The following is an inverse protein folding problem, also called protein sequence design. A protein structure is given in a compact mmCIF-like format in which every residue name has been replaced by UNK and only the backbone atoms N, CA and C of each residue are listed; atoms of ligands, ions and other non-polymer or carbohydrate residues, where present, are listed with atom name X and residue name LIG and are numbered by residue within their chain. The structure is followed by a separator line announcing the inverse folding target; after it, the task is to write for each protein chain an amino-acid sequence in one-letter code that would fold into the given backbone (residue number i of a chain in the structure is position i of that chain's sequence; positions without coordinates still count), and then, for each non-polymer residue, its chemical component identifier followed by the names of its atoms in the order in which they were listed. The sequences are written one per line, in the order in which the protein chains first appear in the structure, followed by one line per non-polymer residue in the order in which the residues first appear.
data_IF_790645033421
#
_entry.id   IF_790645033421
#
_cell.length_a   1.000
_cell.length_b   1.000
_cell.length_c   1.000
_cell.angle_alpha   90.00
_cell.angle_beta   90.00
_cell.angle_gamma   90.00
#
_symmetry.space_group_name_H-M   'P 1'
#
loop_
_entity.id
_entity.type
_entity.pdbx_description
1 polymer ?
#
# COMPACT_ATOMS: atom_id res chain seq x y z
N UNK A 1 8.74 -15.99 -1.87
CA UNK A 1 7.70 -16.03 -1.61
C UNK A 1 7.30 -14.78 -0.85
N UNK A 2 6.11 -13.67 -1.32
CA UNK A 2 5.65 -12.93 -1.38
C UNK A 2 5.06 -12.47 -0.28
N UNK A 3 4.49 -11.02 0.55
CA UNK A 3 3.13 -11.24 1.23
C UNK A 3 2.51 -9.90 0.88
N UNK A 4 1.22 -10.73 0.34
CA UNK A 4 0.26 -9.34 -0.24
C UNK A 4 -0.46 -8.93 1.24
N UNK A 5 -0.52 -7.91 1.60
CA UNK A 5 -1.21 -6.90 2.51
C UNK A 5 -2.38 -6.40 1.93
N UNK A 6 -3.96 -6.62 2.32
CA UNK A 6 -4.69 -5.94 1.96
C UNK A 6 -4.98 -4.43 2.91
N UNK A 7 -5.12 -3.21 2.39
CA UNK A 7 -5.12 -1.73 2.71
C UNK A 7 -5.88 -2.02 4.05
N UNK A 8 -6.97 -3.13 4.46
CA UNK A 8 -7.57 -2.66 5.34
C UNK A 8 -6.95 -2.98 6.99
N UNK A 9 -5.72 -3.54 6.96
CA UNK A 9 -4.66 -4.21 7.66
C UNK A 9 -3.96 -2.96 7.87
N UNK A 10 -3.22 -2.00 6.77
CA UNK A 10 -3.05 -0.60 7.32
C UNK A 10 -4.13 0.38 7.75
N UNK A 11 -5.10 -0.02 7.74
CA UNK A 11 -5.84 1.10 8.32
C UNK A 11 -6.21 0.48 9.81
N UNK A 12 -6.19 -0.51 9.79
CA UNK A 12 -6.53 -1.14 11.34
C UNK A 12 -4.93 -0.60 12.25
N UNK A 13 -3.96 -0.95 11.98
CA UNK A 13 -2.99 -0.56 11.87
C UNK A 13 -2.49 1.06 12.33
N UNK A 14 -3.36 1.66 11.22
CA UNK A 14 -2.84 3.06 11.75
C UNK A 14 -4.00 3.63 12.54
N UNK A 15 -5.05 2.96 13.12
CA UNK A 15 -6.25 3.39 14.12
C UNK A 15 -5.85 2.67 15.53
N UNK A 16 -4.83 1.45 15.18
CA UNK A 16 -3.91 1.30 16.85
C UNK A 16 -3.12 2.18 17.14
N UNK A 17 -2.42 2.54 16.41
CA UNK A 17 -1.21 4.06 16.58
C UNK A 17 -2.08 5.19 16.73
N UNK A 18 -2.84 5.58 16.61
CA UNK A 18 -3.87 6.69 16.93
C UNK A 18 -5.03 6.66 18.18
N UNK A 19 -4.98 5.24 18.59
CA UNK A 19 -5.53 5.05 20.22
C UNK A 19 -4.20 4.75 20.95
N UNK A 20 -4.26 5.69 22.12
CA UNK A 20 -3.62 5.93 22.91
C UNK A 20 -3.88 4.77 23.81
N UNK A 21 -4.19 3.29 24.12
CA UNK A 21 -4.75 2.41 24.60
C UNK A 21 -3.20 1.86 25.13
N UNK A 22 -2.20 1.81 23.93
CA UNK A 22 -1.14 1.35 25.19
C UNK A 22 -0.46 -0.09 23.89
N UNK A 23 -1.76 -0.60 23.62
CA UNK A 23 -1.90 -1.67 23.03
C UNK A 23 -0.58 -1.58 21.45
N UNK A 24 0.13 -2.56 21.23
CA UNK A 24 1.40 -2.46 20.20
C UNK A 24 1.50 -3.66 19.05
N UNK A 25 0.56 -4.55 19.68
CA UNK A 25 0.85 -6.19 19.43
C UNK A 25 -0.65 -6.39 18.89
N UNK A 26 -0.88 -7.29 17.65
CA UNK A 26 -1.87 -7.92 17.25
C UNK A 26 -1.55 -9.09 16.61
N UNK A 27 -2.52 -9.93 16.10
CA UNK A 27 -2.59 -11.04 14.96
C UNK A 27 -2.47 -10.67 13.06
N UNK A 28 -2.20 -11.19 12.50
CA UNK A 28 -2.28 -11.41 10.79
C UNK A 28 -3.12 -12.13 10.38
N UNK A 29 -4.59 -11.81 10.22
CA UNK A 29 -5.20 -13.06 9.37
C UNK A 29 -5.57 -13.21 7.86
N UNK A 30 -5.09 -14.39 7.58
CA UNK A 30 -5.25 -14.48 6.23
C UNK A 30 -4.96 -16.04 5.33
N UNK A 31 -4.62 -16.57 4.39
CA UNK A 31 -4.82 -17.63 3.90
C UNK A 31 -3.27 -17.70 3.08
N UNK A 32 -2.76 -19.25 2.89
CA UNK A 32 -1.60 -19.48 1.92
C UNK A 32 -1.93 -19.75 0.56
N UNK A 33 -1.25 -19.43 -0.48
CA UNK A 33 -0.97 -19.45 -1.84
C UNK A 33 0.21 -19.82 -1.86
N UNK A 34 0.52 -20.95 -2.83
CA UNK A 34 1.75 -21.59 -3.77
C UNK A 34 2.98 -20.36 -3.53
N UNK A 35 2.84 -19.71 -4.22
CA UNK A 35 3.76 -18.42 -3.94
C UNK A 35 3.57 -17.04 -3.02
N UNK A 36 2.37 -17.05 -2.31
CA UNK A 36 2.62 -15.69 -1.18
C UNK A 36 1.82 -15.93 -0.71
N UNK A 37 1.34 -15.09 0.47
CA UNK A 37 0.83 -15.11 1.93
C UNK A 37 0.12 -14.27 2.13
N UNK A 38 -1.46 -14.11 1.40
CA UNK A 38 -2.01 -12.69 2.11
C UNK A 38 -3.01 -12.67 2.81
N UNK A 39 -2.79 -11.68 3.46
CA UNK A 39 -2.93 -11.06 4.64
C UNK A 39 -4.33 -10.11 4.54
N UNK A 40 -5.35 -10.67 4.69
CA UNK A 40 -6.67 -10.23 4.64
C UNK A 40 -7.16 -9.34 5.79
N UNK A 41 -7.00 -9.22 7.04
CA UNK A 41 -7.30 -8.47 8.41
C UNK A 41 -6.21 -8.23 9.21
N UNK A 42 -6.05 -8.03 10.24
CA UNK A 42 -6.00 -7.83 11.21
C UNK A 42 -6.36 -7.60 12.28
N UNK A 43 -5.97 -7.90 13.89
CA UNK A 43 -6.82 -7.73 15.32
C UNK A 43 -5.92 -7.60 16.01
N UNK A 44 -5.92 -6.58 16.72
CA UNK A 44 -5.33 -5.82 17.67
C UNK A 44 -5.82 -7.08 19.17
N UNK A 45 -4.69 -7.23 19.99
CA UNK A 45 -4.77 -8.00 21.21
C UNK A 45 -4.26 -7.16 22.51
N UNK A 46 -5.68 -7.13 23.38
CA UNK A 46 -5.08 -6.68 24.60
C UNK A 46 -4.04 -7.85 25.54
N UNK A 47 -4.35 -9.19 25.79
CA UNK A 47 -3.54 -10.29 25.91
C UNK A 47 -3.08 -11.54 24.73
N UNK A 48 -1.42 -11.47 25.45
CA UNK A 48 -1.06 -12.85 24.25
C UNK A 48 -0.78 -13.74 24.83
N UNK A 49 -1.50 -14.38 25.87
CA UNK A 49 -1.68 -15.18 26.45
C UNK A 49 -2.47 -16.33 25.20
N UNK A 50 -2.52 -17.62 25.70
CA UNK A 50 -2.74 -18.66 24.34
C UNK A 50 -4.70 -19.04 24.27
N UNK A 51 -4.81 -18.81 25.58
CA UNK A 51 -6.54 -18.75 25.69
C UNK A 51 -7.61 -17.20 25.06
N UNK A 52 -6.89 -15.96 25.27
CA UNK A 52 -7.43 -15.29 24.89
C UNK A 52 -6.97 -15.09 23.03
N UNK A 53 -5.52 -15.38 22.65
CA UNK A 53 -5.61 -15.08 21.51
C UNK A 53 -7.07 -16.24 20.35
N UNK A 54 -6.72 -17.36 20.90
CA UNK A 54 -7.98 -18.64 20.53
C UNK A 54 -8.94 -17.92 20.58
N UNK A 55 -10.13 -17.49 21.57
CA UNK A 55 -10.76 -16.64 21.87
C UNK A 55 -11.09 -15.46 20.56
N UNK A 56 -9.94 -14.58 20.60
CA UNK A 56 -10.30 -13.63 19.54
C UNK A 56 -10.05 -14.01 18.33
N UNK A 57 -9.25 -14.85 17.91
CA UNK A 57 -9.23 -16.10 16.46
C UNK A 57 -10.50 -16.44 15.97
N UNK A 58 -11.33 -17.25 17.58
CA UNK A 58 -12.47 -17.73 16.76
C UNK A 58 -13.77 -16.65 16.69
N UNK A 59 -13.77 -15.90 16.96
CA UNK A 59 -14.81 -14.34 17.04
C UNK A 59 -14.44 -14.42 15.01
N UNK A 60 -13.52 -14.62 14.34
CA UNK A 60 -13.23 -13.96 13.42
C UNK A 60 -13.20 -15.12 12.46
N UNK A 61 -13.35 -16.57 13.03
CA UNK A 61 -13.85 -17.70 12.39
C UNK A 61 -14.63 -17.90 11.21
N UNK A 62 -16.03 -17.12 12.10
CA UNK A 62 -17.47 -17.06 11.70
C UNK A 62 -17.82 -16.58 10.60
N UNK A 63 -16.80 -15.39 10.74
CA UNK A 63 -17.01 -14.35 9.63
C UNK A 63 -16.00 -14.58 7.92
N UNK A 64 -14.90 -15.22 8.41
CA UNK A 64 -13.64 -15.63 7.19
C UNK A 64 -13.56 -16.70 7.74
N UNK A 65 -14.39 -18.16 7.59
CA UNK A 65 -13.70 -19.74 7.53
C UNK A 65 -12.52 -20.25 7.19
N UNK A 66 -12.41 -19.39 6.42
CA UNK A 66 -10.66 -19.99 5.18
C UNK A 66 -9.47 -19.16 5.95
N UNK A 67 -9.31 -18.01 6.89
CA UNK A 67 -8.73 -17.43 7.36
C UNK A 67 -8.18 -18.17 8.32
N UNK A 68 -6.79 -18.18 8.66
CA UNK A 68 -5.80 -18.69 9.70
C UNK A 68 -4.84 -17.54 9.60
N UNK A 69 -4.79 -17.76 11.50
CA UNK A 69 -3.25 -17.16 11.88
C UNK A 69 -1.90 -17.16 10.80
N UNK A 70 -1.16 -16.00 10.05
CA UNK A 70 -0.64 -16.13 9.32
C UNK A 70 0.45 -15.75 10.05
N UNK A 71 0.70 -15.09 11.19
CA UNK A 71 1.68 -14.32 12.01
C UNK A 71 1.11 -13.05 13.24
N UNK A 72 2.46 -12.01 13.51
CA UNK A 72 1.55 -10.98 14.53
C UNK A 72 2.38 -9.72 13.61
N UNK A 73 1.66 -8.74 13.95
CA UNK A 73 2.36 -7.18 14.14
C UNK A 73 2.74 -6.34 15.64
N UNK A 74 3.81 -5.80 15.66
CA UNK A 74 4.26 -5.33 16.63
C UNK A 74 4.92 -3.73 16.44
N UNK A 75 4.10 -2.74 16.68
CA UNK A 75 4.63 -1.29 16.62
C UNK A 75 5.44 -0.87 17.15
N UNK A 76 5.80 -1.15 18.03
CA UNK A 76 6.77 -0.59 19.05
C UNK A 76 8.01 -1.34 19.07
N UNK A 77 8.21 -2.88 19.55
CA UNK A 77 9.39 -3.86 18.73
C UNK A 77 9.57 -4.17 17.16
N UNK A 78 11.00 -3.86 17.08
CA UNK A 78 11.13 -4.28 15.74
C UNK A 78 11.68 -5.33 15.37
N UNK A 79 11.57 -6.62 16.55
CA UNK A 79 12.31 -7.55 16.81
C UNK A 79 11.22 -8.97 15.84
N UNK A 80 12.10 -9.34 14.23
CA UNK A 80 11.25 -10.10 14.01
C UNK A 80 11.73 -11.68 14.48
N UNK A 81 9.98 -12.37 14.49
CA UNK A 81 9.74 -13.54 15.05
C UNK A 81 10.15 -14.39 14.01
N UNK A 82 9.82 -15.90 14.44
CA UNK A 82 10.22 -17.05 13.70
C UNK A 82 8.93 -17.19 12.71
N UNK A 83 7.73 -16.38 12.91
CA UNK A 83 7.01 -16.55 11.96
C UNK A 83 6.53 -15.25 11.12
N UNK A 84 5.15 -15.19 10.71
CA UNK A 84 4.83 -13.99 9.41
C UNK A 84 5.06 -12.94 10.47
N UNK A 85 5.85 -11.46 10.54
CA UNK A 85 5.88 -10.29 11.16
C UNK A 85 6.05 -9.42 10.47
N UNK A 86 4.95 -8.75 10.72
CA UNK A 86 4.97 -6.76 10.00
C UNK A 86 4.94 -5.89 11.13
N UNK A 87 6.14 -4.87 11.14
CA UNK A 87 6.50 -3.48 11.41
C UNK A 87 5.67 -2.06 10.39
N UNK A 88 6.00 -1.56 10.91
CA UNK A 88 5.64 -0.12 10.18
C UNK A 88 6.84 0.95 11.02
N UNK A 89 7.40 1.22 10.03
CA UNK A 89 8.61 2.45 10.04
C UNK A 89 7.73 3.52 10.16
N UNK A 90 9.01 4.87 10.08
CA UNK A 90 7.99 6.27 11.01
C UNK A 90 7.87 6.72 9.60
N UNK A 91 7.93 6.33 8.63
CA UNK A 91 7.49 6.91 7.35
C UNK A 91 5.81 5.96 6.58
N UNK A 92 5.34 5.51 7.89
CA UNK A 92 4.32 4.54 7.75
C UNK A 92 4.41 3.31 6.38
N UNK A 93 5.53 2.96 6.25
CA UNK A 93 6.37 2.01 5.06
C UNK A 93 6.12 0.87 6.27
N UNK A 94 5.05 -0.59 5.52
CA UNK A 94 4.99 -1.78 6.16
C UNK A 94 5.94 -2.53 5.81
N UNK A 95 6.43 -3.11 6.65
CA UNK A 95 8.05 -4.13 6.60
C UNK A 95 7.53 -5.56 7.19
N UNK A 96 7.28 -6.22 6.24
CA UNK A 96 7.04 -8.23 6.49
C UNK A 96 8.47 -8.88 6.64
N UNK A 97 8.54 -9.54 7.50
CA UNK A 97 9.55 -10.50 7.96
C UNK A 97 9.10 -11.88 7.63
N UNK A 98 9.75 -12.87 7.27
CA UNK A 98 9.43 -14.40 7.12
C UNK A 98 10.63 -14.64 7.74
N UNK A 99 10.50 -15.59 9.40
CA UNK A 99 11.43 -16.59 9.67
C UNK A 99 12.88 -15.17 9.92
N UNK A 100 12.78 -14.38 10.33
CA UNK A 100 13.23 -13.16 10.60
C UNK A 100 14.04 -12.55 9.03
N UNK A 101 13.54 -12.85 8.04
CA UNK A 101 14.11 -12.04 7.18
C UNK A 101 12.71 -11.33 6.21
N UNK A 102 13.85 -9.84 5.51
CA UNK A 102 12.75 -9.34 5.00
C UNK A 102 12.14 -9.92 3.70
N UNK A 103 11.07 -10.12 3.77
CA UNK A 103 10.10 -10.41 2.52
C UNK A 103 9.28 -8.93 1.37
N UNK A 104 9.22 -9.31 0.21
CA UNK A 104 8.56 -8.62 -0.29
C UNK A 104 7.18 -8.19 -0.03
N UNK A 105 6.48 -7.40 0.21
CA UNK A 105 5.36 -6.66 1.03
C UNK A 105 4.81 -6.29 -0.56
N UNK A 106 3.60 -6.02 -1.06
CA UNK A 106 2.54 -6.10 -1.70
C UNK A 106 1.58 -5.49 -1.14
N UNK A 107 0.84 -4.24 -1.48
CA UNK A 107 -0.66 -3.46 -1.28
C UNK A 107 -1.39 -4.25 -2.33
N UNK A 108 -2.47 -4.95 -1.61
CA UNK A 108 -3.62 -5.08 -2.46
C UNK A 108 -4.17 -4.75 -2.04
N UNK A 109 -5.39 -4.56 -2.87
CA UNK A 109 -7.05 -4.28 -2.37
C UNK A 109 -7.88 -4.57 -3.18
N UNK A 110 -8.86 -5.51 -2.41
CA UNK A 110 -10.13 -6.05 -3.33
C UNK A 110 -11.02 -4.63 -4.31
N UNK A 111 -11.86 -5.03 -4.94
CA UNK A 111 -12.33 -3.88 -5.79
C UNK A 111 -12.82 -2.81 -4.76
N UNK A 112 -13.69 -3.87 -3.77
CA UNK A 112 -14.06 -2.93 -2.95
C UNK A 112 -13.59 -2.06 -1.66
N UNK A 113 -12.79 -2.39 -1.15
CA UNK A 113 -11.24 -1.78 -0.61
C UNK A 113 -10.70 -0.66 -1.51
N UNK A 114 -10.33 -1.04 -2.68
CA UNK A 114 -9.75 0.15 -3.80
C UNK A 114 -11.35 1.21 -4.43
N UNK A 115 -12.42 1.16 -4.15
CA UNK A 115 -13.88 2.26 -4.32
C UNK A 115 -13.55 2.80 -3.17
N UNK A 116 -13.64 2.10 -1.83
CA UNK A 116 -13.44 3.03 -0.32
C UNK A 116 -12.20 3.74 -0.46
N UNK A 117 -10.94 3.30 -0.71
CA UNK A 117 -9.88 3.86 -0.57
C UNK A 117 -9.72 5.18 -1.47
N UNK A 118 -10.30 5.02 -2.61
CA UNK A 118 -10.56 5.88 -3.17
C UNK A 118 -11.65 7.15 -2.84
N UNK A 119 -12.97 6.93 -2.40
CA UNK A 119 -13.50 7.62 -2.14
C UNK A 119 -12.66 8.36 -0.78
N UNK A 120 -12.22 7.94 -0.09
CA UNK A 120 -11.39 8.39 0.95
C UNK A 120 -10.34 9.52 0.43
N UNK A 121 -9.50 9.41 -0.42
CA UNK A 121 -8.63 10.00 -0.86
C UNK A 121 -9.25 11.51 -1.54
N UNK A 122 -10.34 11.43 -2.45
CA UNK A 122 -11.32 12.25 -3.16
C UNK A 122 -11.69 13.17 -2.09
N UNK A 123 -12.14 12.58 -0.83
CA UNK A 123 -12.54 13.37 -0.39
C UNK A 123 -11.78 14.55 0.59
N UNK A 124 -10.40 14.26 0.69
CA UNK A 124 -9.52 15.27 1.16
C UNK A 124 -9.07 16.22 0.25
N UNK A 125 -8.95 15.45 -0.74
CA UNK A 125 -8.66 16.86 -2.16
C UNK A 125 -9.80 17.82 -2.11
N UNK A 126 -9.59 19.25 -1.94
CA UNK A 126 -10.53 19.47 -2.15
C UNK A 126 -11.03 20.27 -3.70
N UNK A 127 -12.21 19.87 -4.03
CA UNK A 127 -13.12 19.69 -5.31
C UNK A 127 -12.22 20.52 -6.42
N UNK A 128 -11.37 21.56 -6.03
CA UNK A 128 -10.35 22.81 -6.72
C UNK A 128 -9.31 22.07 -7.89
N UNK A 129 -8.91 20.93 -7.27
CA UNK A 129 -7.24 19.95 -7.87
C UNK A 129 -7.68 19.27 -9.31
N UNK A 130 -9.02 18.51 -8.70
CA UNK A 130 -9.59 17.56 -10.00
C UNK A 130 -9.60 18.24 -11.32
N UNK A 131 -10.73 19.32 -11.39
CA UNK A 131 -11.00 19.76 -12.22
C UNK A 131 -9.59 20.31 -13.27
N UNK A 132 -8.52 21.17 -12.75
CA UNK A 132 -7.48 21.28 -12.94
C UNK A 132 -6.57 20.27 -13.68
N UNK A 133 -6.59 19.34 -12.87
CA UNK A 133 -5.23 18.03 -13.21
C UNK A 133 -6.11 16.95 -14.34
N UNK A 134 -7.82 16.92 -14.74
CA UNK A 134 -8.04 16.35 -15.41
C UNK A 134 -8.32 17.23 -16.87
N UNK A 135 -8.48 18.49 -16.98
CA UNK A 135 -8.04 19.66 -17.25
C UNK A 135 -6.52 19.36 -18.42
N UNK A 136 -5.53 19.05 -17.46
CA UNK A 136 -4.14 19.10 -17.63
C UNK A 136 -3.69 17.39 -18.38
N UNK A 137 -4.30 16.40 -17.40
CA UNK A 137 -4.11 15.12 -17.94
C UNK A 137 -4.23 14.85 -19.85
N UNK A 138 -5.88 16.03 -19.58
CA UNK A 138 -6.43 15.72 -21.31
C UNK A 138 -5.42 16.56 -22.00
N UNK A 139 -4.91 17.57 -21.97
CA UNK A 139 -4.05 18.26 -22.76
C UNK A 139 -3.13 17.73 -22.84
N UNK A 140 -2.59 16.36 -21.89
CA UNK A 140 -0.65 15.71 -21.89
C UNK A 140 -1.54 14.74 -23.32
N UNK A 141 -2.87 13.89 -22.55
CA UNK A 141 -3.65 12.85 -23.57
C UNK A 141 -3.36 13.11 -25.10
N UNK A 142 -4.35 14.62 -25.76
CA UNK A 142 -4.20 15.25 -26.59
C UNK A 142 -2.98 15.94 -27.40
N UNK A 143 -1.94 15.61 -26.39
CA UNK A 143 -0.62 16.32 -27.57
C UNK A 143 0.38 14.99 -27.45
N UNK A 144 0.19 13.79 -26.61
CA UNK A 144 0.79 13.03 -26.43
C UNK A 144 -0.16 11.62 -27.83
N UNK A 145 -1.16 12.00 -28.16
CA UNK A 145 -1.77 11.27 -29.27
C UNK A 145 -1.37 12.07 -30.99
N UNK A 146 -1.26 13.41 -30.58
CA UNK A 146 -0.60 14.26 -31.89
C UNK A 146 0.90 13.49 -32.24
N UNK A 147 1.62 13.19 -30.96
CA UNK A 147 3.25 12.35 -31.38
C UNK A 147 3.35 11.51 -32.45
N UNK A 148 4.25 11.49 -33.35
CA UNK A 148 4.68 10.38 -34.26
C UNK A 148 5.20 9.22 -33.16
N UNK A 149 5.87 7.83 -34.10
CA UNK A 149 6.28 6.91 -32.86
C UNK A 149 8.20 7.05 -32.30
N UNK A 150 8.60 8.18 -33.32
CA UNK A 150 9.69 8.17 -33.03
C UNK A 150 9.95 9.78 -31.71
N UNK A 151 9.11 10.38 -31.57
CA UNK A 151 8.84 10.99 -30.50
C UNK A 151 7.95 10.26 -29.11
N UNK A 152 7.91 9.46 -29.31
CA UNK A 152 7.22 8.82 -28.23
C UNK A 152 8.56 8.00 -27.78
N UNK A 153 9.21 7.60 -28.83
CA UNK A 153 10.16 6.39 -27.93
C UNK A 153 11.18 7.43 -27.30
N UNK A 154 11.61 9.03 -28.11
CA UNK A 154 12.15 9.73 -27.39
C UNK A 154 11.79 9.68 -25.91
N UNK A 155 10.90 10.43 -25.54
CA UNK A 155 9.96 10.64 -24.39
C UNK A 155 10.38 9.57 -23.26
N UNK A 156 9.77 8.49 -23.79
CA UNK A 156 10.04 7.10 -23.29
C UNK A 156 11.48 6.85 -22.64
N UNK A 157 12.51 7.35 -23.54
CA UNK A 157 13.87 7.23 -23.47
C UNK A 157 13.94 8.20 -22.16
N UNK A 158 13.92 9.48 -22.48
CA UNK A 158 13.97 10.52 -21.14
C UNK A 158 13.06 9.89 -19.88
N UNK A 159 12.18 9.64 -19.76
CA UNK A 159 11.56 9.41 -18.92
C UNK A 159 12.28 7.88 -18.11
N UNK A 160 13.06 7.34 -18.67
CA UNK A 160 13.66 6.10 -18.43
C UNK A 160 14.78 6.19 -17.26
N UNK A 161 15.27 7.15 -18.62
CA UNK A 161 16.75 7.69 -18.02
C UNK A 161 16.53 8.49 -16.71
N UNK A 162 15.50 9.65 -16.70
CA UNK A 162 15.03 9.93 -15.41
C UNK A 162 14.61 9.24 -14.29
N UNK A 163 14.01 8.34 -14.58
CA UNK A 163 13.53 7.36 -13.64
C UNK A 163 14.83 6.41 -12.49
N UNK A 164 15.46 6.58 -13.05
CA UNK A 164 16.88 5.74 -11.75
C UNK A 164 17.20 6.64 -10.53
N UNK A 165 16.49 7.51 -10.38
CA UNK A 165 16.75 7.57 -8.85
C UNK A 165 15.29 7.49 -8.23
N UNK A 166 15.43 6.79 -7.27
CA UNK A 166 15.20 5.78 -6.30
C UNK A 166 14.11 7.08 -4.98
N UNK A 167 13.67 7.75 -5.64
CA UNK A 167 12.91 8.74 -5.26
C UNK A 167 11.50 9.14 -5.05
N UNK A 168 10.16 8.23 -4.28
CA UNK A 168 9.03 8.77 -4.39
C UNK A 168 8.76 9.97 -4.97
N UNK A 169 8.37 10.09 -6.32
CA UNK A 169 7.52 11.10 -7.21
C UNK A 169 6.36 11.42 -6.88
N UNK A 170 6.47 12.30 -6.05
CA UNK A 170 4.72 13.02 -6.27
C UNK A 170 4.56 13.55 -7.44
N UNK A 171 2.82 12.77 -7.70
CA UNK A 171 2.56 12.74 -9.15
C UNK A 171 2.42 13.92 -9.92
N UNK A 172 2.50 15.18 -8.88
CA UNK A 172 2.16 16.33 -9.41
C UNK A 172 3.61 16.74 -10.66
N UNK A 173 4.37 16.20 -9.70
CA UNK A 173 5.96 16.40 -10.01
C UNK A 173 6.07 15.98 -11.71
N UNK A 174 5.80 14.64 -11.23
CA UNK A 174 6.00 13.81 -12.40
C UNK A 174 5.33 14.31 -13.83
N UNK A 175 4.00 14.87 -13.65
CA UNK A 175 3.04 15.08 -14.51
C UNK A 175 3.67 16.85 -14.56
N UNK A 176 4.24 17.76 -14.31
CA UNK A 176 4.97 19.07 -14.38
C UNK A 176 6.06 18.55 -14.95
N UNK A 177 7.31 17.57 -15.04
CA UNK A 177 8.19 17.65 -15.83
C UNK A 177 7.48 16.67 -16.96
N UNK A 178 7.07 16.25 -17.14
CA UNK A 178 6.25 15.72 -18.33
C UNK A 178 5.42 16.71 -19.02
N UNK A 179 4.29 17.54 -18.77
CA UNK A 179 4.26 18.85 -19.47
C UNK A 179 5.57 19.96 -19.57
N UNK A 180 7.05 19.84 -18.97
CA UNK A 180 7.94 20.65 -19.65
C UNK A 180 8.51 19.80 -20.49
N UNK A 181 8.87 18.79 -20.75
CA UNK A 181 9.75 18.11 -21.58
C UNK A 181 8.67 18.01 -22.91
N UNK A 182 7.41 17.46 -22.83
CA UNK A 182 6.87 17.88 -24.02
C UNK A 182 6.58 19.11 -24.52
N UNK A 183 6.76 20.44 -23.53
CA UNK A 183 6.31 21.74 -24.24
C UNK A 183 8.07 21.90 -24.74
N UNK A 184 9.03 21.27 -24.56
CA UNK A 184 10.32 21.74 -25.31
C UNK A 184 10.53 21.00 -26.57
N UNK A 185 9.42 19.78 -26.82
CA UNK A 185 9.85 18.75 -28.24
C UNK A 185 8.66 19.56 -29.15
N UNK A 186 7.74 20.30 -28.53
CA UNK A 186 6.63 20.94 -29.67
C UNK A 186 6.71 22.38 -29.87
N UNK A 187 7.40 23.09 -29.09
CA UNK A 187 7.67 24.60 -29.52
C UNK A 187 9.14 24.59 -30.51
#
# INVERSE_FOLDING_TARGET
MIVDLHSVVLLNLADTLTRQSGNSTGLLLGYVLPDKLVVVTSVELAHEDPEYIQERFNLFKDVYPQSTILGRYNLQDKQPTNDLFLTIDESFQPQCYLNGKLVKTVIDSSETEAIATSTITNRKEDKKVDENLNEAVQKITDRMSSLNPSQLVMIANLLTYHGTSTEQRDLSKATADLAILTSQLLG
#
